data_IF_155802459159
#
_entry.id   IF_155802459159
#
_cell.length_a   1.000
_cell.length_b   1.000
_cell.length_c   1.000
_cell.angle_alpha   90.00
_cell.angle_beta   90.00
_cell.angle_gamma   90.00
#
_symmetry.space_group_name_H-M   'P 1'
#
loop_
_entity.id
_entity.type
_entity.pdbx_description
1 polymer ?
#
# COMPACT_ATOMS: atom_id res chain seq x y z
N UNK A 1 35.82 17.88 -22.19
CA UNK A 1 35.10 17.32 -22.91
C UNK A 1 35.91 15.68 -23.16
N UNK A 2 35.80 15.23 -21.96
CA UNK A 2 36.52 13.45 -21.72
C UNK A 2 36.09 12.80 -22.78
N UNK A 3 36.96 12.27 -23.76
CA UNK A 3 36.47 11.33 -25.13
C UNK A 3 36.02 10.15 -24.33
N UNK A 4 35.22 9.65 -23.84
CA UNK A 4 34.77 7.94 -23.41
C UNK A 4 34.09 7.24 -24.19
N UNK A 5 34.23 7.02 -25.51
CA UNK A 5 33.50 6.11 -26.11
C UNK A 5 33.59 4.91 -26.74
N UNK A 6 34.53 4.44 -25.30
CA UNK A 6 34.63 2.79 -25.68
C UNK A 6 34.17 1.55 -23.96
N UNK A 7 34.37 2.48 -23.24
CA UNK A 7 34.11 2.32 -21.99
C UNK A 7 32.36 1.83 -21.60
N UNK A 8 32.12 0.77 -21.36
CA UNK A 8 30.52 0.00 -20.98
C UNK A 8 30.19 0.91 -19.62
N UNK A 9 31.00 1.72 -18.88
CA UNK A 9 31.00 2.47 -17.68
C UNK A 9 30.35 4.06 -17.71
N UNK A 10 31.07 4.41 -19.13
CA UNK A 10 30.56 6.00 -19.52
C UNK A 10 29.60 6.21 -20.41
N UNK A 11 28.81 4.67 -20.92
CA UNK A 11 27.98 4.98 -21.53
C UNK A 11 26.95 4.14 -20.67
N UNK A 12 27.01 3.65 -19.73
CA UNK A 12 25.93 3.50 -18.63
C UNK A 12 25.89 4.91 -17.84
N UNK A 13 26.70 5.40 -17.92
CA UNK A 13 26.97 6.85 -16.91
C UNK A 13 26.39 8.55 -17.85
N UNK A 14 26.62 8.06 -19.08
CA UNK A 14 25.71 9.12 -19.79
C UNK A 14 24.50 8.85 -20.26
N UNK A 15 23.76 7.81 -20.17
CA UNK A 15 22.77 7.05 -20.28
C UNK A 15 22.00 7.43 -19.01
N UNK A 16 22.64 7.49 -17.85
CA UNK A 16 22.08 8.18 -16.29
C UNK A 16 21.84 9.75 -16.57
N UNK A 17 22.63 10.19 -16.94
CA UNK A 17 22.96 11.60 -17.07
C UNK A 17 21.80 12.40 -18.34
N UNK A 18 21.64 11.43 -19.50
CA UNK A 18 20.10 11.67 -20.32
C UNK A 18 18.80 11.32 -19.33
N UNK A 19 18.70 10.43 -18.89
CA UNK A 19 17.96 10.34 -18.11
C UNK A 19 17.38 11.33 -17.21
N UNK A 20 18.35 11.89 -16.22
CA UNK A 20 18.00 12.97 -15.66
C UNK A 20 17.69 14.28 -16.01
N UNK A 21 18.43 14.46 -17.18
CA UNK A 21 17.88 15.86 -18.00
C UNK A 21 16.98 16.26 -18.21
N UNK A 22 15.89 14.77 -18.66
CA UNK A 22 14.51 14.39 -19.28
C UNK A 22 13.97 14.30 -18.01
N UNK A 23 14.39 14.69 -16.96
CA UNK A 23 13.41 15.28 -15.69
C UNK A 23 12.70 13.59 -14.70
N UNK A 24 13.64 12.81 -15.58
CA UNK A 24 12.83 11.61 -14.29
C UNK A 24 13.88 11.27 -13.10
N UNK A 25 12.93 10.87 -12.10
CA UNK A 25 12.89 10.81 -11.28
C UNK A 25 14.07 9.92 -10.63
N UNK A 26 14.54 10.10 -9.18
CA UNK A 26 16.32 9.14 -9.39
C UNK A 26 15.61 7.71 -8.65
N UNK A 27 14.44 7.82 -8.25
CA UNK A 27 14.10 6.00 -8.43
C UNK A 27 13.70 5.73 -9.82
N UNK A 28 13.18 6.10 -10.64
CA UNK A 28 12.94 5.92 -11.97
C UNK A 28 14.19 5.18 -12.65
N UNK A 29 15.24 6.03 -12.59
CA UNK A 29 16.43 5.78 -13.16
C UNK A 29 16.84 4.95 -12.58
N UNK A 30 17.25 4.80 -11.30
CA UNK A 30 17.67 3.13 -10.64
C UNK A 30 17.15 2.25 -11.12
N UNK A 31 15.96 2.34 -11.09
CA UNK A 31 15.15 1.19 -11.99
C UNK A 31 15.39 0.50 -13.13
N UNK A 32 15.56 1.59 -14.04
CA UNK A 32 16.26 1.39 -15.41
C UNK A 32 18.01 1.05 -15.11
N UNK A 33 18.51 1.40 -14.78
CA UNK A 33 19.77 0.91 -14.13
C UNK A 33 20.14 -0.94 -13.59
N UNK A 34 19.29 -0.67 -12.82
CA UNK A 34 18.73 -2.03 -12.95
C UNK A 34 18.51 -3.42 -13.64
N UNK A 35 17.03 -2.64 -14.46
CA UNK A 35 17.21 -3.53 -15.51
C UNK A 35 18.13 -3.64 -16.56
N UNK A 36 19.22 -2.76 -17.11
CA UNK A 36 20.48 -2.74 -17.72
C UNK A 36 21.69 -4.25 -17.02
N UNK A 37 21.79 -3.41 -15.36
CA UNK A 37 22.40 -4.97 -14.82
C UNK A 37 21.63 -6.13 -14.54
N UNK A 38 20.63 -6.49 -14.25
CA UNK A 38 19.96 -7.65 -14.81
C UNK A 38 20.30 -8.05 -16.05
N UNK A 39 20.17 -7.69 -17.28
CA UNK A 39 19.91 -8.29 -18.22
C UNK A 39 21.75 -8.64 -18.88
N UNK A 40 22.87 -8.01 -18.27
CA UNK A 40 24.05 -8.37 -18.08
C UNK A 40 24.14 -9.69 -17.07
N UNK A 41 23.73 -9.85 -15.83
CA UNK A 41 23.56 -10.89 -15.19
C UNK A 41 23.57 -11.92 -15.74
N UNK A 42 22.21 -12.11 -16.72
CA UNK A 42 21.54 -13.59 -17.26
C UNK A 42 22.16 -13.74 -18.69
N UNK A 43 23.07 -12.75 -19.06
CA UNK A 43 24.08 -13.29 -20.00
C UNK A 43 25.11 -13.49 -19.63
N UNK A 44 25.60 -13.78 -18.18
CA UNK A 44 26.77 -14.24 -17.85
C UNK A 44 27.73 -12.93 -18.14
N UNK A 45 27.68 -11.68 -18.18
CA UNK A 45 28.17 -10.79 -18.61
C UNK A 45 28.99 -9.71 -17.55
N UNK A 46 29.73 -8.95 -17.60
CA UNK A 46 30.12 -8.23 -16.72
C UNK A 46 29.59 -6.97 -16.75
N UNK A 47 28.87 -6.85 -15.62
CA UNK A 47 27.51 -6.04 -15.24
C UNK A 47 28.28 -4.20 -15.05
N UNK A 48 28.41 -3.45 -16.33
CA UNK A 48 28.62 -2.01 -16.45
C UNK A 48 27.97 -1.19 -15.29
N UNK A 49 27.06 -1.70 -14.72
CA UNK A 49 26.26 -0.96 -13.65
C UNK A 49 26.56 -0.85 -12.33
N UNK A 50 27.45 -1.89 -12.09
CA UNK A 50 28.33 -2.04 -10.70
C UNK A 50 29.58 -0.85 -10.58
N UNK A 51 30.06 -0.13 -11.87
CA UNK A 51 31.07 0.51 -11.82
C UNK A 51 31.07 1.66 -10.92
N UNK A 52 32.04 2.32 -10.16
CA UNK A 52 32.32 2.85 -9.53
C UNK A 52 31.72 4.71 -10.15
N UNK A 53 31.84 4.75 -11.17
CA UNK A 53 31.18 6.20 -11.98
C UNK A 53 29.58 6.10 -11.92
N UNK A 54 28.77 4.90 -12.39
CA UNK A 54 27.95 4.27 -12.27
C UNK A 54 27.39 4.74 -10.63
N UNK A 55 27.82 4.14 -9.79
CA UNK A 55 27.32 4.30 -8.60
C UNK A 55 27.47 5.88 -7.72
N UNK A 56 28.07 6.25 -8.12
CA UNK A 56 28.30 7.74 -7.84
C UNK A 56 27.56 8.45 -8.32
N UNK A 57 27.16 8.72 -10.19
CA UNK A 57 25.70 9.16 -10.59
C UNK A 57 24.95 8.93 -10.26
N UNK A 58 24.24 7.77 -9.40
CA UNK A 58 23.25 7.41 -9.38
C UNK A 58 22.83 8.49 -7.71
N UNK A 59 24.20 8.50 -7.01
CA UNK A 59 24.14 8.67 -5.88
C UNK A 59 23.76 10.32 -6.00
N UNK A 60 24.61 10.80 -6.68
CA UNK A 60 24.37 12.71 -7.25
C UNK A 60 23.08 12.71 -7.29
N UNK A 61 21.97 11.71 -8.37
CA UNK A 61 20.78 12.19 -8.75
C UNK A 61 19.61 12.35 -7.53
N UNK A 62 20.35 11.18 -6.61
CA UNK A 62 19.39 11.00 -5.24
C UNK A 62 19.76 12.36 -4.51
N UNK A 63 20.75 12.44 -4.44
CA UNK A 63 21.26 14.08 -4.04
C UNK A 63 20.54 15.15 -4.29
N UNK A 64 20.86 15.52 -5.43
CA UNK A 64 20.08 16.83 -6.15
C UNK A 64 18.68 16.78 -6.37
N UNK A 65 17.97 15.94 -6.45
CA UNK A 65 16.66 15.12 -6.51
C UNK A 65 16.10 14.52 -5.03
N UNK A 66 16.30 15.62 -4.40
CA UNK A 66 15.43 14.84 -3.01
C UNK A 66 13.99 14.86 -3.49
N UNK A 67 13.25 13.70 -3.47
CA UNK A 67 12.10 13.36 -3.83
C UNK A 67 11.13 12.89 -2.44
N UNK A 68 10.99 13.70 -1.48
CA UNK A 68 10.62 13.55 -0.33
C UNK A 68 8.84 13.07 -0.30
N UNK A 69 8.78 11.75 0.51
CA UNK A 69 7.64 11.19 0.16
C UNK A 69 6.22 12.24 0.72
N UNK A 70 5.65 12.59 -0.42
CA UNK A 70 3.99 13.61 -0.52
C UNK A 70 3.12 12.75 0.45
N UNK A 71 3.21 11.27 0.75
CA UNK A 71 1.85 10.72 0.85
C UNK A 71 1.36 10.90 2.45
N UNK A 72 0.67 11.67 2.75
CA UNK A 72 -0.13 11.47 3.98
C UNK A 72 -0.70 10.45 4.90
N UNK A 73 -0.63 10.70 5.85
CA UNK A 73 -1.47 9.01 6.70
C UNK A 73 -2.68 9.32 6.60
N UNK A 74 -3.66 7.87 6.63
CA UNK A 74 -4.95 7.73 7.04
C UNK A 74 -4.84 6.84 8.20
N UNK A 75 -4.32 7.86 9.18
CA UNK A 75 -5.51 7.55 10.75
C UNK A 75 -6.38 7.46 10.84
N UNK A 76 -6.76 6.45 11.99
CA UNK A 76 -8.57 6.15 12.18
C UNK A 76 -9.40 7.74 12.42
N UNK A 77 -8.76 8.32 13.03
CA UNK A 77 -9.30 9.84 12.92
C UNK A 77 -9.53 10.79 11.74
N UNK A 78 -8.45 10.49 11.19
CA UNK A 78 -8.82 10.92 9.32
C UNK A 78 -9.58 10.18 8.58
N UNK A 79 -9.79 9.06 8.65
CA UNK A 79 -10.76 7.70 8.13
C UNK A 79 -12.26 8.02 8.53
N UNK A 80 -12.43 8.52 9.65
CA UNK A 80 -13.96 9.04 9.76
C UNK A 80 -14.52 10.16 8.89
N UNK A 81 -13.91 10.85 7.93
CA UNK A 81 -14.47 11.63 7.10
C UNK A 81 -14.04 11.43 6.03
N UNK A 82 -13.27 10.76 4.96
CA UNK A 82 -13.80 9.92 4.12
C UNK A 82 -15.02 8.59 4.01
N UNK A 83 -15.07 7.92 5.36
CA UNK A 83 -16.77 7.27 5.25
C UNK A 83 -17.83 8.00 5.33
N UNK A 84 -17.99 9.26 6.35
CA UNK A 84 -19.01 9.76 6.52
C UNK A 84 -19.18 10.35 5.08
N UNK A 85 -18.08 11.17 4.38
CA UNK A 85 -18.34 11.66 2.81
C UNK A 85 -18.89 10.27 1.90
N UNK A 86 -18.60 9.01 2.03
CA UNK A 86 -18.57 8.03 0.89
C UNK A 86 -20.63 8.09 1.18
N UNK A 87 -21.76 8.56 1.72
CA UNK A 87 -23.13 9.07 1.59
C UNK A 87 -23.31 10.10 0.36
N UNK A 88 -22.54 11.37 0.27
CA UNK A 88 -22.56 11.77 -0.64
C UNK A 88 -21.68 11.22 -2.31
N UNK A 89 -20.93 11.19 -2.03
CA UNK A 89 -19.59 10.69 -3.02
C UNK A 89 -20.58 9.60 -3.93
N UNK A 90 -21.01 8.69 -3.28
CA UNK A 90 -21.35 7.09 -3.55
C UNK A 90 -23.04 6.73 -3.71
N UNK A 91 -23.53 6.96 -5.06
CA UNK A 91 -24.49 6.64 -5.10
C UNK A 91 -25.44 5.46 -4.67
N UNK A 92 -24.69 4.52 -4.92
CA UNK A 92 -25.74 2.99 -4.36
C UNK A 92 -25.06 2.84 -3.14
N UNK A 93 -26.02 2.53 -1.73
CA UNK A 93 -25.92 2.34 -0.96
C UNK A 93 -24.87 0.80 -0.60
N UNK A 94 -25.36 -0.16 -1.37
CA UNK A 94 -24.21 -1.46 -1.49
C UNK A 94 -23.19 -0.77 -1.74
N UNK A 95 -22.65 -0.16 -2.45
CA UNK A 95 -21.00 0.27 -3.00
C UNK A 95 -20.94 1.21 -2.14
N UNK A 96 -21.38 2.12 -1.09
CA UNK A 96 -21.18 2.33 0.41
C UNK A 96 -20.54 1.59 1.21
N UNK A 97 -21.42 0.27 1.46
CA UNK A 97 -21.26 -0.95 2.72
C UNK A 97 -20.02 -1.44 1.89
N UNK A 98 -20.16 -1.48 0.70
CA UNK A 98 -18.14 -2.26 -0.05
C UNK A 98 -17.16 -1.08 0.59
N UNK A 99 -17.58 0.00 0.38
CA UNK A 99 -16.36 0.73 0.75
C UNK A 99 -15.82 1.28 1.86
N UNK A 100 -16.89 0.96 2.48
CA UNK A 100 -16.90 1.37 4.05
C UNK A 100 -15.93 0.90 4.50
N UNK A 101 -16.53 -1.35 4.82
CA UNK A 101 -15.47 -2.18 4.94
C UNK A 101 -14.53 -2.30 4.37
N UNK A 102 -13.80 -2.42 3.24
CA UNK A 102 -12.48 -2.35 2.41
C UNK A 102 -11.50 -0.97 3.01
N UNK A 103 -12.41 -0.03 3.25
CA UNK A 103 -11.32 1.14 3.98
C UNK A 103 -11.12 0.67 5.29
N UNK A 104 -12.16 0.36 5.86
CA UNK A 104 -11.62 0.17 8.00
C UNK A 104 -10.82 -1.35 7.68
N UNK A 105 -11.10 -2.24 7.23
CA UNK A 105 -10.24 -3.62 7.20
C UNK A 105 -8.64 -2.74 6.67
N UNK A 106 -9.15 -2.11 5.57
CA UNK A 106 -7.35 -1.74 5.00
C UNK A 106 -6.37 -1.18 5.90
N UNK A 107 -7.25 -0.23 6.91
CA UNK A 107 -6.13 0.21 7.94
C UNK A 107 -6.06 -0.27 8.80
N UNK A 108 -7.24 -0.90 9.62
CA UNK A 108 -7.07 -1.72 10.74
C UNK A 108 -6.05 -3.25 10.68
N UNK A 109 -6.43 -3.46 9.21
CA UNK A 109 -5.41 -4.79 9.04
C UNK A 109 -4.05 -4.78 8.59
N UNK A 110 -3.65 -3.29 8.58
CA UNK A 110 -2.12 -2.86 8.02
C UNK A 110 -2.11 -3.50 6.64
N UNK A 111 -3.28 -3.70 5.92
CA UNK A 111 -3.40 -3.77 4.39
C UNK A 111 -2.47 -2.68 3.26
N UNK A 112 -1.97 -3.85 2.45
CA UNK A 112 -2.02 -2.78 0.83
C UNK A 112 -2.53 -2.89 0.05
N UNK A 113 -3.00 -1.77 -0.11
CA UNK A 113 -4.80 -1.78 -1.13
C UNK A 113 -4.67 -3.42 -2.35
N UNK A 114 -3.23 -3.72 -2.85
CA UNK A 114 -3.01 -4.69 -3.65
C UNK A 114 -3.50 -5.84 -3.22
N UNK A 115 -3.46 -6.19 -1.75
CA UNK A 115 -3.87 -7.60 -1.18
C UNK A 115 -5.20 -7.53 -1.18
N UNK A 116 -5.94 -6.66 -1.05
CA UNK A 116 -7.26 -6.46 -1.14
C UNK A 116 -8.36 -6.04 -2.42
N UNK A 117 -7.73 -5.22 -3.65
CA UNK A 117 -8.56 -5.57 -4.54
C UNK A 117 -7.01 -5.41 -5.73
N UNK A 118 -8.13 -6.04 -6.96
CA UNK A 118 -6.90 -6.80 -7.88
C UNK A 118 -6.75 -6.05 -8.73
N UNK A 119 -5.31 -5.66 -9.30
CA UNK A 119 -5.01 -4.98 -10.32
C UNK A 119 -4.62 -5.58 -11.57
N UNK A 120 -4.79 -7.01 -11.68
CA UNK A 120 -5.11 -7.56 -12.87
C UNK A 120 -5.77 -8.99 -12.63
N UNK A 121 -6.06 -10.14 -13.20
CA UNK A 121 -7.37 -11.06 -13.27
C UNK A 121 -5.93 -12.15 -12.55
N UNK A 122 -5.25 -12.31 -12.53
CA UNK A 122 -3.94 -12.93 -11.94
C UNK A 122 -3.84 -12.46 -10.63
N UNK A 123 -4.48 -11.47 -10.47
CA UNK A 123 -3.71 -11.34 -8.62
C UNK A 123 -4.42 -12.12 -7.60
N UNK A 124 -3.19 -12.93 -6.84
CA UNK A 124 -3.54 -13.43 -6.02
C UNK A 124 -3.90 -12.31 -4.57
N UNK A 125 -5.67 -12.12 -4.59
CA UNK A 125 -5.96 -11.04 -3.29
C UNK A 125 -6.83 -11.75 -2.26
N UNK A 126 -6.89 -11.34 -1.15
CA UNK A 126 -7.64 -12.34 0.01
C UNK A 126 -8.71 -12.80 -0.10
N UNK A 127 -9.47 -14.22 -0.28
CA UNK A 127 -10.39 -14.21 -1.02
C UNK A 127 -11.60 -14.72 0.62
N UNK A 128 -12.54 -14.99 -0.04
CA UNK A 128 -14.00 -15.02 0.66
C UNK A 128 -13.33 -15.90 2.00
N UNK A 129 -13.21 -17.27 1.70
CA UNK A 129 -12.88 -18.31 2.23
C UNK A 129 -12.04 -18.23 3.62
N UNK A 130 -10.59 -16.85 3.43
CA UNK A 130 -9.75 -16.71 4.19
C UNK A 130 -10.66 -15.59 5.30
N UNK A 131 -11.60 -15.49 5.53
CA UNK A 131 -12.16 -14.63 6.33
C UNK A 131 -13.31 -15.51 7.75
N UNK A 132 -12.57 -14.80 9.08
CA UNK A 132 -13.43 -16.08 9.90
C UNK A 132 -13.89 -15.25 11.33
N UNK A 133 -15.08 -15.13 11.37
CA UNK A 133 -15.34 -14.00 12.30
C UNK A 133 -15.12 -14.75 13.47
N UNK A 134 -15.04 -13.99 14.31
CA UNK A 134 -14.07 -14.64 15.90
C UNK A 134 -15.78 -14.08 16.53
N UNK A 135 -15.92 -15.33 18.03
CA UNK A 135 -17.36 -14.84 18.50
C UNK A 135 -17.17 -15.71 20.42
N UNK A 136 -17.57 -14.99 20.99
CA UNK A 136 -17.31 -15.12 22.53
C UNK A 136 -19.09 -15.41 22.77
N UNK A 137 -19.05 -16.68 23.09
CA UNK A 137 -20.90 -17.18 22.99
C UNK A 137 -21.35 -16.57 21.98
N UNK A 138 -22.02 -15.09 21.75
CA UNK A 138 -23.08 -14.43 20.76
C UNK A 138 -22.59 -13.51 20.27
N UNK A 139 -21.33 -12.98 21.17
CA UNK A 139 -20.83 -11.19 20.46
C UNK A 139 -19.46 -11.54 19.84
N UNK A 140 -19.58 -10.56 19.23
CA UNK A 140 -18.59 -10.46 17.86
C UNK A 140 -17.20 -10.31 18.42
N UNK A 141 -16.19 -10.84 18.95
CA UNK A 141 -14.73 -10.45 19.20
C UNK A 141 -13.76 -9.47 18.47
N UNK A 142 -14.05 -10.09 17.25
CA UNK A 142 -12.86 -10.05 16.21
C UNK A 142 -13.47 -10.66 14.61
N UNK A 143 -12.42 -10.18 13.77
CA UNK A 143 -12.22 -11.22 12.65
C UNK A 143 -10.93 -11.43 12.12
N UNK A 144 -10.52 -12.84 12.02
CA UNK A 144 -9.16 -13.30 10.94
C UNK A 144 -9.64 -13.35 9.95
N UNK A 145 -8.43 -13.08 9.60
CA UNK A 145 -7.69 -12.73 8.04
C UNK A 145 -6.44 -13.68 7.28
N UNK A 146 -6.83 -14.69 6.87
CA UNK A 146 -5.63 -15.31 6.32
C UNK A 146 -5.25 -14.91 5.00
N UNK A 147 -3.82 -14.25 5.11
CA UNK A 147 -3.25 -13.72 4.05
C UNK A 147 -2.35 -14.70 3.45
N UNK A 148 -2.66 -15.54 2.09
CA UNK A 148 -1.74 -16.43 1.43
C UNK A 148 -0.53 -16.05 0.87
N UNK A 149 -0.72 -14.71 0.34
CA UNK A 149 -0.31 -14.14 -0.96
C UNK A 149 0.35 -12.41 -0.31
N UNK A 150 1.46 -12.15 -0.14
CA UNK A 150 1.51 -11.21 0.31
C UNK A 150 3.30 -10.77 -0.54
N UNK A 151 4.11 -9.64 -0.79
CA UNK A 151 4.73 -9.41 -1.13
C UNK A 151 6.23 -9.95 -0.49
N UNK A 152 6.24 -10.09 0.74
CA UNK A 152 7.87 -10.98 1.48
C UNK A 152 7.20 -12.31 1.58
N UNK A 153 5.96 -12.78 0.79
CA UNK A 153 5.68 -14.22 1.45
C UNK A 153 6.80 -14.98 0.55
N UNK A 154 8.22 -14.88 0.79
CA UNK A 154 9.37 -15.73 -0.17
C UNK A 154 9.18 -17.57 0.01
N UNK A 155 8.55 -18.32 1.28
CA UNK A 155 8.52 -19.12 1.94
C UNK A 155 6.80 -19.89 1.83
N UNK A 156 5.82 -19.02 0.80
CA UNK A 156 4.73 -19.00 0.54
C UNK A 156 4.18 -20.21 1.80
N UNK A 157 4.00 -19.39 2.87
CA UNK A 157 3.33 -19.64 4.19
C UNK A 157 2.36 -18.57 4.48
N UNK A 158 1.13 -19.02 4.56
CA UNK A 158 -0.12 -18.11 5.50
C UNK A 158 0.64 -17.22 6.41
N UNK A 159 -0.21 -16.36 6.36
CA UNK A 159 -0.28 -15.24 7.53
C UNK A 159 -1.50 -14.84 8.41
N UNK A 160 -1.68 -15.13 9.13
CA UNK A 160 -2.98 -14.46 9.97
C UNK A 160 -3.18 -13.46 10.81
N UNK A 161 -4.10 -12.81 10.56
CA UNK A 161 -4.62 -11.29 10.73
C UNK A 161 -5.54 -10.95 11.84
N UNK A 162 -5.19 -10.98 12.59
CA UNK A 162 -6.38 -10.47 13.91
C UNK A 162 -6.99 -9.03 14.07
N UNK A 163 -8.18 -8.88 13.59
CA UNK A 163 -8.59 -7.21 13.60
C UNK A 163 -10.06 -7.59 14.78
N UNK A 164 -9.70 -6.92 16.18
CA UNK A 164 -10.53 -6.51 16.91
C UNK A 164 -11.66 -5.99 16.73
N UNK A 165 -12.78 -6.08 17.31
CA UNK A 165 -13.93 -4.70 17.56
C UNK A 165 -13.30 -3.96 17.74
N UNK A 166 -14.01 -2.48 17.15
CA UNK A 166 -13.61 -1.38 17.87
C UNK A 166 -14.99 -0.89 18.51
N UNK A 167 -14.95 -0.49 19.92
CA UNK A 167 -15.86 0.10 20.73
C UNK A 167 -16.41 1.16 20.41
N UNK A 168 -15.82 1.96 18.60
CA UNK A 168 -16.75 2.73 18.29
C UNK A 168 -17.58 2.42 17.08
N UNK A 169 -18.63 2.39 16.89
CA UNK A 169 -19.82 1.42 15.46
C UNK A 169 -19.25 2.26 14.33
N UNK A 170 -19.31 3.61 14.67
CA UNK A 170 -18.97 4.18 13.26
C UNK A 170 -17.35 3.63 12.28
N UNK A 171 -15.83 3.89 13.50
CA UNK A 171 -15.25 3.04 13.40
C UNK A 171 -14.57 1.14 12.86
N UNK A 172 -15.77 0.56 13.21
CA UNK A 172 -15.83 -0.90 13.76
C UNK A 172 -15.63 -1.53 12.64
N UNK A 173 -14.64 -1.83 12.07
CA UNK A 173 -14.16 -2.67 10.98
C UNK A 173 -14.83 -4.11 10.77
N UNK A 174 -15.08 -4.73 11.68
CA UNK A 174 -15.42 -6.15 12.08
C UNK A 174 -17.16 -6.27 11.44
N UNK A 175 -17.98 -5.06 12.31
CA UNK A 175 -18.67 -4.59 11.79
C UNK A 175 -19.15 -4.37 10.70
N UNK A 176 -18.44 -3.29 10.13
CA UNK A 176 -18.87 -2.80 8.52
C UNK A 176 -18.58 -4.39 7.85
N UNK A 177 -17.43 -5.40 7.96
CA UNK A 177 -17.22 -6.38 7.29
C UNK A 177 -18.08 -7.19 7.41
N UNK A 178 -19.18 -7.27 8.66
CA UNK A 178 -20.26 -8.15 8.97
C UNK A 178 -21.40 -7.79 7.92
N UNK A 179 -21.57 -6.38 7.73
CA UNK A 179 -22.35 -5.81 6.55
C UNK A 179 -21.87 -6.16 5.87
N UNK A 180 -20.93 -5.79 5.75
CA UNK A 180 -20.59 -6.16 3.91
C UNK A 180 -20.83 -7.70 3.38
N UNK A 181 -20.86 -8.53 4.42
CA UNK A 181 -21.17 -9.97 4.54
C UNK A 181 -22.96 -10.50 4.09
N UNK A 182 -23.75 -9.53 4.97
CA UNK A 182 -25.18 -9.50 5.02
C UNK A 182 -25.51 -9.18 4.06
N UNK A 183 -24.68 -8.40 3.01
CA UNK A 183 -25.71 -7.63 1.54
C UNK A 183 -24.95 -8.76 0.50
N UNK A 184 -23.41 -9.09 0.62
CA UNK A 184 -22.93 -9.68 -0.88
C UNK A 184 -22.64 -11.27 -0.26
N UNK A 185 -23.26 -12.51 -0.33
CA UNK A 185 -23.52 -13.68 -0.27
C UNK A 185 -23.12 -14.49 -0.85
N UNK A 186 -21.77 -13.88 -1.53
CA UNK A 186 -20.72 -15.38 -2.30
C UNK A 186 -20.27 -15.63 -0.85
N UNK A 187 -20.06 -16.87 -1.78
CA UNK A 187 -18.91 -17.74 -0.25
C UNK A 187 -17.00 -17.86 -1.11
N UNK A 188 -17.27 -17.94 -2.55
CA UNK A 188 -15.78 -18.39 -3.25
C UNK A 188 -15.30 -17.26 -3.76
N UNK A 189 -14.11 -17.12 -4.30
CA UNK A 189 -13.64 -16.03 -5.02
C UNK A 189 -13.00 -14.76 -4.22
N UNK A 190 -12.30 -13.57 -4.74
CA UNK A 190 -11.82 -12.51 -4.12
C UNK A 190 -13.02 -12.12 -3.26
N UNK A 191 -12.50 -11.20 -1.65
CA UNK A 191 -13.09 -10.89 -0.89
C UNK A 191 -13.84 -9.69 -0.71
N UNK A 192 -13.37 -8.73 -1.51
CA UNK A 192 -14.42 -7.75 -2.07
C UNK A 192 -14.38 -7.68 -3.47
N UNK A 193 -16.14 -8.02 -3.75
CA UNK A 193 -16.57 -8.37 -5.21
C UNK A 193 -17.59 -7.16 -5.52
N UNK A 194 -18.51 -6.52 -6.90
CA UNK A 194 -19.67 -6.36 -6.75
C UNK A 194 -20.65 -7.17 -6.96
N UNK A 195 -21.99 -6.65 -6.74
CA UNK A 195 -23.17 -7.18 -7.02
C UNK A 195 -23.13 -7.96 -8.49
N UNK A 196 -22.47 -7.88 -9.16
CA UNK A 196 -22.61 -8.66 -10.63
C UNK A 196 -21.66 -9.81 -10.51
N UNK A 197 -20.73 -9.78 -9.33
CA UNK A 197 -19.79 -10.89 -9.08
C UNK A 197 -18.24 -10.55 -9.24
N UNK A 198 -17.98 -9.74 -10.18
CA UNK A 198 -16.85 -8.83 -10.58
C UNK A 198 -16.11 -8.47 -9.49
N UNK A 199 -14.55 -9.05 -9.68
CA UNK A 199 -13.91 -8.34 -8.42
C UNK A 199 -13.53 -6.93 -8.19
N UNK A 200 -13.32 -6.16 -7.13
CA UNK A 200 -13.02 -4.88 -7.01
C UNK A 200 -11.65 -4.69 -7.89
N UNK A 201 -11.48 -3.68 -8.23
CA UNK A 201 -10.27 -3.35 -9.05
C UNK A 201 -9.58 -2.05 -7.62
N UNK A 202 -8.00 -2.38 -7.75
CA UNK A 202 -7.76 -1.22 -7.26
C UNK A 202 -7.98 0.40 -7.64
N UNK A 203 -7.75 0.22 -9.56
CA UNK A 203 -8.16 1.48 -9.99
C UNK A 203 -9.52 2.04 -9.47
N UNK A 204 -10.77 1.31 -8.91
CA UNK A 204 -11.57 2.16 -8.67
C UNK A 204 -11.72 2.05 -6.80
N UNK A 205 -10.95 1.31 -6.37
CA UNK A 205 -10.69 1.76 -4.62
C UNK A 205 -10.14 3.38 -4.61
N UNK A 206 -9.24 3.51 -5.53
CA UNK A 206 -8.32 4.77 -5.83
C UNK A 206 -8.74 5.73 -6.33
N UNK A 207 -10.01 5.65 -6.83
CA UNK A 207 -10.99 6.72 -7.70
C UNK A 207 -11.49 6.99 -6.50
N UNK A 208 -12.18 5.88 -5.80
CA UNK A 208 -13.47 6.61 -4.86
C UNK A 208 -12.62 7.18 -3.51
N UNK A 209 -11.33 6.86 -3.46
CA UNK A 209 -10.72 7.47 -2.13
C UNK A 209 -10.29 8.81 -2.75
N UNK A 210 -9.68 9.15 -4.10
CA UNK A 210 -9.54 10.20 -4.37
C UNK A 210 -11.09 11.26 -4.72
N UNK A 211 -11.93 10.58 -5.07
CA UNK A 211 -13.00 11.42 -4.79
C UNK A 211 -13.64 12.18 -3.50
N UNK A 212 -13.33 11.02 -2.67
CA UNK A 212 -14.19 11.06 -0.78
C UNK A 212 -12.88 12.50 -0.42
N UNK A 213 -11.79 12.14 -0.88
CA UNK A 213 -10.81 12.93 0.26
C UNK A 213 -11.01 14.41 -0.68
N UNK A 214 -11.16 14.86 -2.24
CA UNK A 214 -11.86 15.74 -2.28
C UNK A 214 -12.69 16.49 -2.07
N UNK A 215 -13.66 15.63 -1.67
CA UNK A 215 -15.42 16.18 -1.06
C UNK A 215 -14.89 16.79 0.05
N UNK A 216 -13.83 15.72 1.06
CA UNK A 216 -13.31 17.02 2.53
C UNK A 216 -12.81 17.83 2.42
N UNK A 217 -12.28 17.98 1.48
CA UNK A 217 -11.27 19.17 1.25
C UNK A 217 -9.90 19.33 1.37
N UNK A 218 -10.03 17.93 1.28
CA UNK A 218 -8.32 17.91 1.34
C UNK A 218 -7.25 17.64 -0.25
N UNK A 219 -6.21 17.55 -0.17
CA UNK A 219 -5.34 17.54 -1.90
C UNK A 219 -5.32 15.95 -2.01
N UNK A 220 -5.96 15.70 -3.10
CA UNK A 220 -5.55 13.88 -3.56
C UNK A 220 -4.80 13.73 -3.77
N UNK A 221 -3.86 14.41 -4.43
CA UNK A 221 -1.95 14.20 -4.50
C UNK A 221 -1.45 13.82 -3.21
N UNK A 222 -2.07 13.82 -1.93
CA UNK A 222 -1.47 13.57 -0.81
C UNK A 222 -1.65 12.23 -0.26
N UNK A 223 -3.04 11.43 -1.09
CA UNK A 223 -3.42 10.36 -0.33
C UNK A 223 -3.69 9.55 -2.03
N UNK A 224 -2.85 8.33 -1.65
CA UNK A 224 -3.05 7.40 -2.37
C UNK A 224 -3.32 6.30 -1.13
N UNK A 225 -3.22 4.58 -2.31
CA UNK A 225 -3.47 3.54 -1.59
C UNK A 225 -2.33 2.94 -0.44
N UNK A 226 -1.29 4.16 -0.55
CA UNK A 226 -0.17 3.51 0.90
C UNK A 226 -0.58 4.42 2.36
N UNK A 227 -1.49 5.38 1.77
CA UNK A 227 -1.68 6.35 3.23
C UNK A 227 -2.60 5.47 4.17
N UNK A 228 -3.43 4.50 3.52
CA UNK A 228 -3.91 3.74 4.92
C UNK A 228 -2.84 3.17 5.65
N UNK A 229 -2.06 2.48 5.51
CA UNK A 229 -0.81 1.59 5.73
C UNK A 229 0.23 2.87 6.61
N UNK A 230 0.12 3.96 5.87
CA UNK A 230 1.06 4.69 6.65
C UNK A 230 0.70 5.35 8.08
N UNK A 231 -1.11 4.61 7.78
CA UNK A 231 -2.05 6.01 8.75
C UNK A 231 -2.02 4.66 9.80
N UNK A 232 -2.17 3.19 9.33
CA UNK A 232 -1.90 2.26 10.44
C UNK A 232 -0.84 2.49 11.22
N UNK A 233 0.33 2.40 10.66
CA UNK A 233 1.78 2.77 11.51
C UNK A 233 1.74 3.70 12.48
N UNK A 234 1.40 4.92 11.34
CA UNK A 234 1.36 5.88 12.43
C UNK A 234 0.38 6.27 13.62
N UNK A 235 -0.18 5.24 13.78
CA UNK A 235 -1.56 5.12 15.20
C UNK A 235 -0.86 4.63 15.80
N UNK A 236 -0.82 3.03 15.28
CA UNK A 236 0.40 1.98 16.15
C UNK A 236 1.19 2.86 16.96
N UNK A 237 2.32 3.49 16.42
CA UNK A 237 3.00 4.32 16.95
C UNK A 237 2.82 5.55 17.99
N UNK A 238 1.67 5.86 17.45
CA UNK A 238 0.65 7.30 18.68
C UNK A 238 0.58 6.58 19.74
N UNK A 239 0.31 5.14 19.87
CA UNK A 239 -0.48 4.38 21.00
C UNK A 239 0.53 3.61 21.97
N UNK A 240 1.78 3.87 21.11
CA UNK A 240 2.89 3.56 22.04
C UNK A 240 3.55 1.84 21.89
N UNK A 241 3.08 1.37 20.67
CA UNK A 241 3.51 -0.04 20.39
C UNK A 241 5.07 0.34 19.75
N UNK A 242 5.83 -1.05 20.32
CA UNK A 242 7.10 -0.74 20.23
C UNK A 242 7.44 -1.28 18.64
N UNK A 243 8.31 -0.74 18.25
CA UNK A 243 8.89 -0.83 16.57
C UNK A 243 9.06 -1.75 16.05
N UNK A 244 9.00 -3.32 16.80
CA UNK A 244 9.47 -4.45 16.07
C UNK A 244 7.57 -5.26 16.25
N UNK A 245 6.94 -4.75 17.21
CA UNK A 245 5.10 -5.04 16.80
C UNK A 245 4.59 -4.40 15.83
N UNK A 246 4.85 -2.88 15.50
CA UNK A 246 4.44 -2.35 13.97
C UNK A 246 5.56 -3.24 12.82
N UNK A 247 6.50 -3.63 13.03
CA UNK A 247 7.32 -3.88 11.67
C UNK A 247 6.41 -5.22 11.30
N UNK A 248 6.07 -6.05 12.17
CA UNK A 248 5.39 -7.43 12.49
C UNK A 248 4.13 -7.29 11.74
N UNK A 249 2.73 -6.47 12.09
CA UNK A 249 1.98 -6.09 11.99
C UNK A 249 1.72 -5.74 10.39
N UNK A 250 2.87 -4.72 9.74
CA UNK A 250 2.78 -3.89 8.58
C UNK A 250 3.48 -5.10 7.92
N UNK A 251 4.39 -6.43 7.82
CA UNK A 251 5.17 -7.42 7.28
C UNK A 251 6.15 -6.34 6.51
N UNK A 252 7.04 -5.67 7.40
CA UNK A 252 8.07 -5.30 6.90
C UNK A 252 9.39 -5.38 7.31
N UNK A 253 10.25 -5.92 6.27
CA UNK A 253 11.37 -6.78 6.31
C UNK A 253 12.77 -5.88 7.02
N UNK A 254 12.31 -4.47 7.16
CA UNK A 254 13.38 -4.00 6.98
C UNK A 254 13.13 -2.99 7.99
N UNK A 255 14.17 -1.34 8.36
CA UNK A 255 13.69 -0.05 8.74
C UNK A 255 12.96 0.80 7.90
N UNK A 256 12.61 0.37 7.01
CA UNK A 256 11.45 0.71 6.52
C UNK A 256 10.14 1.44 6.62
N UNK A 257 9.71 0.71 7.82
CA UNK A 257 8.60 0.94 8.87
C UNK A 257 9.00 1.77 9.64
N UNK A 258 10.15 3.13 9.94
CA UNK A 258 10.13 4.51 10.23
C UNK A 258 9.71 5.61 9.11
N UNK A 259 9.52 5.18 7.86
CA UNK A 259 8.83 5.78 6.88
C UNK A 259 7.34 6.11 6.67
N UNK A 260 7.30 5.09 7.21
CA UNK A 260 5.56 5.36 7.49
C UNK A 260 5.26 5.45 9.20
N UNK A 261 6.11 5.85 9.88
CA UNK A 261 5.31 6.34 11.20
C UNK A 261 5.70 7.84 10.79
N UNK A 262 4.44 8.48 10.98
CA UNK A 262 4.48 9.86 10.48
C UNK A 262 4.11 10.31 11.46
N UNK A 263 4.84 10.50 13.25
CA UNK A 263 4.44 11.03 14.57
C UNK A 263 5.09 12.45 13.82
N UNK A 264 4.02 13.21 13.47
CA UNK A 264 4.43 14.73 13.87
C UNK A 264 4.13 14.79 15.09
N UNK A 265 5.59 15.70 15.93
CA UNK A 265 5.50 16.46 16.60
C UNK A 265 4.45 17.00 17.06
N UNK A 266 2.84 16.95 17.55
CA UNK A 266 2.05 17.99 17.80
C UNK A 266 2.90 19.15 18.74
N UNK A 267 3.27 19.92 17.96
CA UNK A 267 4.28 21.16 18.61
C UNK A 267 2.48 22.00 19.34
N UNK A 268 2.09 21.53 20.09
CA UNK A 268 0.80 22.24 21.43
C UNK A 268 1.41 23.55 21.41
#
# INVERSE_FOLDING_TARGET
MVQCTGNLACLSSNFIGSLFSTGLSPSTISSHVSTIGYIYKVLDLQDPTQSFLTKKNLKGCHSVLKSPDSRLPITLDILRKPITALNHVIPHAVNRSLLNAFFLIAVNGFFRIGELAVKTKADNVIARPDIHFDYDKQQMKGVVLVLRHYKTNVEHSPITIYVPVNSSPVNCPVRALHEYFTVFKHSTGPLFQFMDGKPVSYSYVTEQLRKTISFIGLDPKQYTGYSFRIGAATHAASIGLAENVIQNLGRWNSKTMRRYTRLQCLSI
#
